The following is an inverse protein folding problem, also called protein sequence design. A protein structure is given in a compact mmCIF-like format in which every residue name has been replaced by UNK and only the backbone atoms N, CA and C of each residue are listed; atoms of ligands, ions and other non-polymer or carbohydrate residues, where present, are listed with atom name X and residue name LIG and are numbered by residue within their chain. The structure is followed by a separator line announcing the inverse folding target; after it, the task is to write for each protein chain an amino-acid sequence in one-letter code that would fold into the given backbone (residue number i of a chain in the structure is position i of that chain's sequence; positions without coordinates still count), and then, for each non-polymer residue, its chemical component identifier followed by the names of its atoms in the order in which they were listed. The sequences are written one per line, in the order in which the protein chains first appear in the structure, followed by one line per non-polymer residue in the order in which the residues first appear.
data_IF_251164751448
#
_entry.id   IF_251164751448
#
_cell.length_a   1.000
_cell.length_b   1.000
_cell.length_c   1.000
_cell.angle_alpha   90.00
_cell.angle_beta   90.00
_cell.angle_gamma   90.00
#
_symmetry.space_group_name_H-M   'P 1'
#
loop_
_entity.id
_entity.type
_entity.pdbx_description
1 polymer ?
#
# COMPACT_ATOMS: atom_id res chain seq x y z
N UNK A 1 -11.81 -19.00 0.64
CA UNK A 1 -11.02 -18.06 -0.26
C UNK A 1 -10.49 -17.82 -0.33
N UNK A 2 -9.40 -17.88 -1.41
CA UNK A 2 -7.87 -17.94 -1.33
C UNK A 2 -7.51 -16.82 -0.74
N UNK A 3 -6.29 -16.80 0.00
CA UNK A 3 -5.50 -15.55 0.60
C UNK A 3 -4.67 -15.86 -0.13
N UNK A 4 -3.76 -14.74 -0.50
CA UNK A 4 -3.06 -13.59 -1.08
C UNK A 4 -1.39 -14.60 -1.05
N UNK A 5 -1.21 -15.42 -2.42
CA UNK A 5 -0.05 -16.05 -2.59
C UNK A 5 1.17 -15.39 -3.48
N UNK A 6 1.85 -14.95 -2.87
CA UNK A 6 3.36 -14.55 -4.06
C UNK A 6 3.25 -15.66 -5.30
N UNK A 7 3.62 -15.09 -6.69
CA UNK A 7 3.19 -15.48 -7.32
C UNK A 7 2.11 -16.40 -8.57
N UNK A 8 0.89 -15.67 -8.00
CA UNK A 8 -0.48 -15.62 -7.87
C UNK A 8 -1.76 -14.63 -8.27
N UNK A 9 -2.20 -14.46 -9.06
CA UNK A 9 -3.47 -13.57 -9.06
C UNK A 9 -3.59 -12.93 -7.80
N UNK A 10 -3.22 -11.71 -7.55
CA UNK A 10 -3.89 -10.68 -6.38
C UNK A 10 -4.79 -10.85 -5.85
N UNK A 11 -5.58 -11.17 -4.83
CA UNK A 11 -7.25 -10.93 -4.63
C UNK A 11 -7.61 -9.74 -5.16
N UNK A 12 -8.67 -9.59 -6.04
CA UNK A 12 -9.54 -8.67 -6.60
C UNK A 12 -10.37 -7.70 -5.56
N UNK A 13 -10.32 -6.57 -5.48
CA UNK A 13 -11.16 -6.03 -4.59
C UNK A 13 -11.39 -4.31 -5.58
N UNK A 14 -12.78 -3.86 -5.12
CA UNK A 14 -13.06 -2.83 -5.11
C UNK A 14 -13.51 -1.68 -3.81
N UNK A 15 -12.99 -0.99 -3.57
CA UNK A 15 -13.14 0.08 -2.26
C UNK A 15 -13.57 1.55 -2.87
N UNK A 16 -14.29 1.84 -1.65
CA UNK A 16 -14.10 3.61 -1.96
C UNK A 16 -13.10 4.39 -1.31
N UNK A 17 -12.63 4.98 -1.89
CA UNK A 17 -11.09 6.20 -1.32
C UNK A 17 -11.38 7.75 -1.39
N UNK A 18 -10.75 8.01 -0.61
CA UNK A 18 -10.27 9.21 0.06
C UNK A 18 -8.76 9.58 -1.02
N UNK A 19 -8.97 10.83 -1.72
CA UNK A 19 -8.00 11.07 -2.59
C UNK A 19 -7.23 12.83 -1.84
N UNK A 20 -5.94 13.27 -1.97
CA UNK A 20 -6.08 14.83 -1.80
C UNK A 20 -6.84 15.68 -2.40
N UNK A 21 -6.95 16.50 -1.61
CA UNK A 21 -8.00 17.34 -2.48
C UNK A 21 -9.69 17.35 -2.53
N UNK A 22 -9.93 16.01 -2.13
CA UNK A 22 -11.56 15.41 -1.66
C UNK A 22 -11.90 16.42 -0.88
N UNK A 23 -13.53 16.69 -1.18
CA UNK A 23 -14.23 16.96 -0.03
C UNK A 23 -15.39 16.37 0.27
N UNK A 24 -15.90 16.49 1.30
CA UNK A 24 -17.06 15.69 1.98
C UNK A 24 -17.80 15.25 0.55
N UNK A 25 -17.70 15.85 0.12
CA UNK A 25 -18.58 15.86 -1.05
C UNK A 25 -18.36 14.98 -2.49
N UNK A 26 -16.88 14.77 -2.68
CA UNK A 26 -16.01 14.47 -3.46
C UNK A 26 -15.49 12.92 -3.05
N UNK A 27 -15.65 12.85 -2.31
CA UNK A 27 -14.57 11.64 -1.42
C UNK A 27 -15.58 10.37 -1.63
N UNK A 28 -15.34 9.30 -1.57
CA UNK A 28 -15.54 7.67 -1.83
C UNK A 28 -15.93 7.02 -3.24
N UNK A 29 -15.39 7.80 -4.29
CA UNK A 29 -14.70 7.45 -5.49
C UNK A 29 -14.39 5.98 -5.43
N UNK A 30 -15.10 4.78 -6.16
CA UNK A 30 -14.56 3.84 -6.06
C UNK A 30 -13.17 3.19 -6.99
N UNK A 31 -12.36 2.45 -6.10
CA UNK A 31 -11.15 2.35 -7.06
C UNK A 31 -11.12 0.56 -7.41
N UNK A 32 -11.08 -0.33 -8.05
CA UNK A 32 -10.79 -1.74 -8.26
C UNK A 32 -9.43 -2.24 -8.49
N UNK A 33 -8.82 -3.47 -8.38
CA UNK A 33 -7.43 -3.53 -8.87
C UNK A 33 -7.18 -3.96 -10.14
N UNK A 34 -8.15 -3.84 -11.21
CA UNK A 34 -8.41 -3.66 -12.45
C UNK A 34 -7.67 -2.47 -12.96
N UNK A 35 -8.01 -1.31 -11.81
CA UNK A 35 -7.56 0.17 -12.84
C UNK A 35 -6.45 0.23 -12.43
N UNK A 36 -5.63 -0.92 -11.92
CA UNK A 36 -3.68 -0.37 -11.43
C UNK A 36 -3.38 -1.49 -13.07
N UNK A 37 -3.73 -1.83 -13.63
CA UNK A 37 -3.75 -2.81 -14.97
C UNK A 37 -2.60 -1.81 -15.57
N UNK A 38 -1.42 -2.69 -16.40
CA UNK A 38 -0.30 -2.04 -16.83
C UNK A 38 0.36 -0.73 -15.98
N UNK A 39 0.30 -0.98 -14.78
CA UNK A 39 1.24 -0.51 -13.48
C UNK A 39 1.62 -1.34 -12.90
N UNK A 40 2.67 -1.35 -12.00
CA UNK A 40 3.18 -1.46 -10.29
C UNK A 40 2.11 -1.03 -9.39
N UNK A 41 1.66 -1.69 -8.87
CA UNK A 41 0.97 -1.03 -7.56
C UNK A 41 1.80 -1.62 -5.79
N UNK A 42 1.80 -1.05 -5.32
CA UNK A 42 2.21 -0.82 -4.24
C UNK A 42 0.97 -0.70 -3.38
N UNK A 43 0.39 -1.59 -2.48
CA UNK A 43 -0.79 -1.86 -1.96
C UNK A 43 -0.34 -2.48 -0.58
N UNK A 44 -1.03 -1.00 0.65
CA UNK A 44 -0.25 -1.91 1.98
C UNK A 44 -1.92 -1.37 2.69
N UNK A 45 -1.74 -2.11 3.87
CA UNK A 45 -2.38 -1.80 4.66
C UNK A 45 -1.99 -1.67 6.35
N UNK A 46 -2.39 -0.51 7.14
CA UNK A 46 -2.36 -0.28 8.15
C UNK A 46 -3.65 -0.53 9.17
N UNK A 47 -3.56 -0.33 10.74
CA UNK A 47 -4.45 -0.50 11.33
C UNK A 47 -5.77 0.43 11.64
N UNK A 48 -5.28 1.75 11.82
CA UNK A 48 -6.07 2.47 11.91
C UNK A 48 -5.68 4.22 11.55
N UNK A 49 -6.44 4.86 11.46
CA UNK A 49 -6.05 6.42 11.24
C UNK A 49 -6.00 7.12 12.43
N UNK A 50 -5.11 8.57 12.60
CA UNK A 50 -5.27 8.77 13.84
C UNK A 50 -4.13 8.28 14.59
N UNK A 51 -3.61 7.39 15.06
CA UNK A 51 -2.63 6.21 15.47
C UNK A 51 -1.14 7.20 15.64
N UNK A 52 -0.38 6.18 15.99
CA UNK A 52 1.17 6.50 16.20
C UNK A 52 2.36 5.71 15.23
N UNK A 53 2.42 5.05 15.13
CA UNK A 53 3.11 4.40 14.17
C UNK A 53 2.82 4.60 12.22
N UNK A 54 1.41 4.55 12.35
CA UNK A 54 0.71 4.41 11.05
C UNK A 54 0.90 5.78 10.45
N UNK A 55 0.99 6.92 11.20
CA UNK A 55 1.41 8.87 9.97
C UNK A 55 2.95 8.36 9.62
N UNK A 56 3.64 7.89 10.33
CA UNK A 56 5.14 7.93 10.18
C UNK A 56 5.66 6.89 8.97
N UNK A 57 4.88 5.81 8.46
CA UNK A 57 4.61 5.18 7.10
C UNK A 57 4.22 5.52 5.97
N UNK A 58 3.17 6.34 6.15
CA UNK A 58 2.25 6.57 5.11
C UNK A 58 2.84 7.97 4.54
N UNK A 59 3.39 8.79 5.73
CA UNK A 59 4.73 9.80 5.42
C UNK A 59 5.80 9.79 4.57
N UNK A 60 6.19 8.85 5.32
CA UNK A 60 7.36 8.19 4.74
C UNK A 60 7.14 8.03 2.85
N UNK A 61 6.16 6.94 2.79
CA UNK A 61 6.01 6.35 1.46
C UNK A 61 5.60 7.83 0.50
N UNK A 62 5.01 8.84 1.01
CA UNK A 62 4.27 10.21 0.63
C UNK A 62 5.90 11.23 0.19
N UNK A 63 6.49 10.98 1.35
CA UNK A 63 7.65 12.07 0.90
C UNK A 63 8.92 11.40 -0.15
N UNK A 64 8.47 10.22 -0.55
CA UNK A 64 9.42 9.53 -1.73
C UNK A 64 8.65 9.35 -2.97
N UNK A 65 7.12 10.05 -2.97
CA UNK A 65 6.16 9.29 -3.97
C UNK A 65 7.07 9.52 -5.38
N UNK A 66 7.35 10.46 -5.80
CA UNK A 66 8.18 10.83 -7.02
C UNK A 66 8.92 9.35 -7.59
N UNK A 67 9.51 9.21 -6.36
CA UNK A 67 10.63 7.67 -7.09
C UNK A 67 9.80 6.59 -7.51
N UNK A 68 8.44 6.48 -6.82
CA UNK A 68 7.56 5.10 -7.29
C UNK A 68 7.10 5.64 -8.75
N UNK A 69 6.56 7.02 -8.74
CA UNK A 69 6.01 7.26 -10.48
C UNK A 69 6.74 7.24 -11.52
N UNK A 70 8.30 7.69 -10.76
CA UNK A 70 9.42 7.30 -11.77
C UNK A 70 9.62 5.49 -12.59
N UNK A 71 9.22 4.77 -11.37
CA UNK A 71 9.14 3.50 -12.03
C UNK A 71 7.54 3.11 -12.13
N UNK A 72 6.91 3.73 -12.55
CA UNK A 72 5.89 2.98 -12.93
C UNK A 72 4.70 2.88 -12.44
N UNK A 73 5.37 3.10 -10.76
CA UNK A 73 4.12 2.51 -9.86
C UNK A 73 3.26 3.56 -8.77
N UNK A 74 1.97 3.06 -8.86
CA UNK A 74 1.19 3.59 -7.82
C UNK A 74 1.19 3.10 -6.27
N UNK A 75 1.13 3.98 -5.36
CA UNK A 75 0.36 3.60 -3.92
C UNK A 75 -1.01 3.26 -3.71
N UNK A 76 -1.18 2.59 -2.55
CA UNK A 76 -2.47 2.63 -2.38
C UNK A 76 -2.59 2.51 -0.86
N UNK A 77 -2.80 2.90 0.23
CA UNK A 77 -3.23 2.45 1.43
C UNK A 77 -4.67 2.27 1.96
N UNK A 78 -4.40 0.97 2.89
CA UNK A 78 -6.08 0.87 3.00
C UNK A 78 -6.26 0.36 4.81
N UNK A 79 -7.31 1.01 5.10
CA UNK A 79 -7.12 0.56 6.36
C UNK A 79 -8.67 0.25 6.57
N UNK A 80 -9.41 -0.26 7.81
CA UNK A 80 -10.75 -0.57 8.01
C UNK A 80 -11.54 0.37 8.21
N UNK A 81 -11.06 1.78 8.35
CA UNK A 81 -11.65 3.38 8.58
C UNK A 81 -12.48 3.69 7.40
N UNK A 82 -13.70 4.35 7.66
CA UNK A 82 -14.24 4.70 6.51
C UNK A 82 -13.32 6.25 6.06
N UNK A 83 -13.90 6.25 4.57
CA UNK A 83 -13.59 7.33 3.60
C UNK A 83 -13.58 8.82 4.43
N UNK A 84 -14.26 9.27 5.12
CA UNK A 84 -14.57 10.66 6.14
C UNK A 84 -13.28 10.51 7.07
N UNK A 85 -13.11 9.47 7.65
CA UNK A 85 -12.05 9.24 8.47
C UNK A 85 -10.81 9.71 8.05
N UNK A 86 -10.11 9.13 6.82
CA UNK A 86 -9.20 9.49 5.94
C UNK A 86 -9.17 10.76 5.61
N UNK A 87 -10.50 11.29 5.29
CA UNK A 87 -10.14 12.64 4.44
C UNK A 87 -9.91 13.82 5.92
N UNK A 88 -10.90 13.53 6.70
CA UNK A 88 -10.31 14.26 8.23
C UNK A 88 -9.00 14.03 8.35
N UNK A 89 -8.07 12.91 8.12
CA UNK A 89 -6.77 12.42 8.19
C UNK A 89 -5.98 13.29 7.61
N UNK A 90 -6.45 13.76 6.44
CA UNK A 90 -5.66 14.07 5.18
C UNK A 90 -5.89 15.62 5.44
N UNK A 91 -6.57 16.26 5.76
CA UNK A 91 -6.68 17.50 6.33
C UNK A 91 -6.09 17.51 7.49
N UNK A 92 -5.58 17.03 8.15
CA UNK A 92 -5.00 17.51 9.92
C UNK A 92 -3.26 17.40 10.06
N UNK A 93 -2.70 18.80 10.06
CA UNK A 93 -1.73 18.71 10.03
C UNK A 93 -0.70 17.98 10.81
N UNK A 94 0.47 17.53 9.85
CA UNK A 94 1.48 16.26 10.32
C UNK A 94 2.07 16.65 11.59
N UNK A 95 2.31 17.87 12.40
CA UNK A 95 2.74 17.99 14.00
C UNK A 95 1.70 17.86 14.99
N UNK A 96 0.05 17.80 14.18
CA UNK A 96 -0.77 17.37 15.16
C UNK A 96 -1.43 16.05 14.22
N UNK A 97 -0.01 14.71 14.24
CA UNK A 97 -0.33 13.78 14.13
C UNK A 97 -0.92 13.21 12.76
N UNK A 98 -1.19 14.37 11.49
CA UNK A 98 -2.20 13.82 10.78
C UNK A 98 -0.83 13.61 9.54
N UNK A 99 -1.46 13.49 8.44
CA UNK A 99 -0.68 13.38 6.87
C UNK A 99 -1.13 14.17 6.19
N UNK A 100 -1.07 15.48 6.37
CA UNK A 100 -1.59 16.69 5.64
C UNK A 100 -0.26 16.46 4.09
N UNK A 101 -0.76 16.32 3.30
CA UNK A 101 0.27 16.66 2.03
C UNK A 101 0.42 15.63 1.35
N UNK A 102 -0.48 14.50 1.81
CA UNK A 102 -0.43 13.10 1.20
C UNK A 102 -0.61 12.97 0.01
N UNK A 103 0.58 12.37 -1.16
CA UNK A 103 0.06 12.89 -2.59
C UNK A 103 -0.52 11.24 -3.56
N UNK A 104 -1.19 10.43 -2.49
CA UNK A 104 -1.70 9.09 -3.37
C UNK A 104 -3.30 8.87 -2.01
N UNK A 105 -4.18 8.32 -2.74
CA UNK A 105 -5.21 7.67 -2.08
C UNK A 105 -5.28 6.69 -0.90
N UNK A 106 -5.99 7.00 0.00
CA UNK A 106 -6.78 6.03 1.16
C UNK A 106 -7.54 4.88 0.88
N UNK A 107 -8.31 4.02 0.69
CA UNK A 107 -9.25 3.13 0.73
C UNK A 107 -9.55 2.53 1.79
N UNK A 108 -11.08 2.67 1.99
CA UNK A 108 -11.84 2.33 2.73
C UNK A 108 -12.21 0.65 2.97
N UNK A 109 -11.66 -0.07 3.99
CA UNK A 109 -12.10 -1.84 3.69
C UNK A 109 -12.77 -1.69 5.02
N UNK A 110 -14.00 -0.90 4.96
CA UNK A 110 -14.75 -0.67 6.13
C UNK A 110 -15.93 -1.97 6.18
N UNK A 111 -15.53 -3.15 5.29
CA UNK A 111 -16.23 -4.20 5.63
C UNK A 111 -15.44 -5.22 6.04
N UNK A 112 -14.11 -5.37 5.84
CA UNK A 112 -12.55 -5.96 6.06
C UNK A 112 -12.76 -6.82 5.25
N UNK A 113 -12.88 -7.04 3.87
CA UNK A 113 -13.32 -8.31 3.19
C UNK A 113 -11.94 -8.00 2.70
N UNK A 114 -11.17 -6.75 2.12
CA UNK A 114 -9.95 -7.19 1.49
C UNK A 114 -9.04 -7.51 2.65
N UNK A 115 -8.67 -6.93 3.93
CA UNK A 115 -7.95 -7.13 4.57
C UNK A 115 -7.82 -8.68 5.23
N UNK A 116 -9.02 -9.61 4.95
CA UNK A 116 -9.48 -11.40 5.24
C UNK A 116 -8.68 -11.61 3.50
N UNK A 117 -8.86 -11.39 2.50
CA UNK A 117 -8.71 -12.33 1.63
C UNK A 117 -6.84 -11.36 1.66
N UNK A 118 -6.93 -10.51 2.05
CA UNK A 118 -4.89 -10.42 1.79
C UNK A 118 -3.89 -10.88 3.19
N UNK A 119 -4.89 -11.83 3.53
CA UNK A 119 -4.23 -12.37 5.10
C UNK A 119 -3.78 -11.47 5.91
N UNK A 120 -4.38 -10.51 6.54
CA UNK A 120 -3.81 -9.05 7.31
C UNK A 120 -4.91 -9.05 8.13
N UNK A 121 -6.01 -9.35 8.49
CA UNK A 121 -7.19 -8.78 9.12
C UNK A 121 -6.87 -9.38 10.90
N UNK A 122 -6.95 -8.52 11.86
CA UNK A 122 -6.87 -9.28 13.27
C UNK A 122 -8.58 -9.23 13.19
N UNK A 123 -8.85 -10.52 13.39
CA UNK A 123 -10.57 -10.74 13.62
C UNK A 123 -10.97 -9.98 14.61
N UNK A 124 -10.80 -10.36 16.03
CA UNK A 124 -11.44 -10.39 16.86
C UNK A 124 -10.99 -8.49 17.43
N UNK A 125 -10.14 -7.85 16.41
CA UNK A 125 -9.95 -6.42 16.91
C UNK A 125 -10.74 -5.43 15.51
N UNK A 126 -10.59 -6.40 14.91
CA UNK A 126 -11.65 -5.27 13.25
C UNK A 126 -10.19 -4.57 12.65
N UNK A 127 -9.41 -5.00 12.70
CA UNK A 127 -8.06 -3.80 12.56
C UNK A 127 -7.54 -4.90 11.25
N UNK A 128 -6.37 -4.29 10.61
CA UNK A 128 -5.20 -4.36 10.06
C UNK A 128 -3.64 -4.90 9.93
N UNK A 129 -3.18 -6.09 10.17
CA UNK A 129 -1.59 -6.18 10.60
C UNK A 129 -1.24 -5.12 9.19
N UNK A 130 0.07 -4.57 9.66
CA UNK A 130 0.86 -3.61 8.52
C UNK A 130 0.98 -4.40 7.61
N UNK A 131 0.25 -5.20 6.54
CA UNK A 131 0.99 -5.81 5.35
C UNK A 131 1.27 -4.48 4.37
N UNK A 132 2.09 -5.41 3.54
CA UNK A 132 2.64 -4.51 2.38
C UNK A 132 2.87 -5.85 0.71
N UNK A 133 2.18 -5.57 -0.15
CA UNK A 133 2.34 -6.41 -1.15
C UNK A 133 2.82 -5.18 -2.67
N UNK A 134 3.06 -5.84 -3.39
CA UNK A 134 3.83 -5.33 -4.51
C UNK A 134 2.98 -6.12 -5.32
N UNK A 135 2.27 -5.61 -6.75
CA UNK A 135 1.47 -6.32 -7.76
C UNK A 135 2.02 -5.85 -8.49
N UNK A 136 2.18 -6.73 -9.86
CA UNK A 136 3.09 -6.34 -11.11
C UNK A 136 1.81 -6.19 -12.16
N UNK A 137 1.95 -5.28 -13.52
CA UNK A 137 1.27 -4.55 -14.41
C UNK A 137 0.07 -5.73 -14.44
N UNK A 138 0.10 -7.12 -14.97
CA UNK A 138 -0.95 -8.16 -15.05
C UNK A 138 -1.26 -8.60 -13.77
N UNK A 139 -1.44 -7.72 -12.91
CA UNK A 139 -2.12 -8.22 -11.36
C UNK A 139 -1.43 -9.55 -10.77
N UNK A 140 -0.49 -10.19 -10.69
CA UNK A 140 0.08 -10.97 -9.97
C UNK A 140 0.85 -10.46 -9.12
N UNK A 141 0.46 -10.93 -7.70
CA UNK A 141 1.47 -10.58 -6.41
C UNK A 141 2.53 -11.06 -6.69
N UNK A 142 3.87 -10.12 -6.20
CA UNK A 142 5.37 -10.72 -6.67
C UNK A 142 5.61 -10.34 -5.28
N UNK A 143 5.47 -10.01 -4.37
CA UNK A 143 6.29 -9.19 -3.27
C UNK A 143 4.67 -9.53 -2.11
N UNK A 144 5.22 -9.92 -0.60
CA UNK A 144 4.66 -9.61 0.09
C UNK A 144 5.81 -9.61 1.62
N UNK A 145 5.26 -8.76 2.62
CA UNK A 145 5.44 -8.59 3.87
C UNK A 145 4.54 -8.18 4.55
N UNK A 146 4.58 -9.11 6.18
CA UNK A 146 3.57 -8.53 6.96
C UNK A 146 3.80 -8.07 8.81
N UNK A 147 4.19 -7.18 8.78
CA UNK A 147 4.27 -6.74 10.19
C UNK A 147 3.42 -6.73 11.58
N UNK A 148 3.68 -7.13 12.40
CA UNK A 148 2.93 -6.82 13.49
C UNK A 148 2.68 -5.46 13.76
N UNK A 149 1.75 -5.09 14.62
CA UNK A 149 1.38 -3.33 15.07
C UNK A 149 2.20 -2.82 15.49
N UNK A 150 3.31 -2.98 15.96
CA UNK A 150 4.01 -2.22 16.75
C UNK A 150 5.19 -1.63 15.81
N UNK A 151 5.70 -2.26 14.50
CA UNK A 151 6.87 -2.54 13.91
C UNK A 151 6.28 -1.49 12.13
N UNK A 152 6.72 -0.23 12.11
CA UNK A 152 6.94 0.68 10.68
C UNK A 152 7.52 -0.33 9.99
N UNK A 153 7.23 -0.43 8.45
CA UNK A 153 8.32 -0.82 7.40
C UNK A 153 8.68 0.24 6.66
N UNK A 154 9.99 -0.29 5.75
CA UNK A 154 10.93 0.63 5.12
C UNK A 154 10.56 1.10 4.01
N UNK A 155 10.75 2.11 3.65
CA UNK A 155 10.43 2.86 2.37
C UNK A 155 11.53 2.17 1.70
N UNK A 156 12.96 2.08 1.94
CA UNK A 156 13.98 1.89 1.52
C UNK A 156 13.72 0.62 0.49
N UNK A 157 13.78 -0.78 1.68
CA UNK A 157 13.44 -1.79 1.16
C UNK A 157 12.30 -2.26 0.20
N UNK A 158 10.94 -1.40 0.33
CA UNK A 158 9.86 -1.36 -0.40
C UNK A 158 10.35 -0.99 -1.90
N UNK A 159 11.16 0.12 -2.06
CA UNK A 159 11.63 0.53 -3.34
C UNK A 159 12.64 0.14 -3.75
N UNK A 160 13.74 -0.67 -2.95
CA UNK A 160 14.82 -2.00 -2.92
C UNK A 160 14.43 -3.08 -4.25
N UNK A 161 12.96 -4.08 -3.10
CA UNK A 161 12.45 -4.63 -3.81
C UNK A 161 11.50 -4.84 -5.39
N UNK A 162 10.85 -3.65 -5.28
CA UNK A 162 10.08 -2.83 -6.57
C UNK A 162 11.67 -2.65 -7.59
N UNK A 163 12.12 -2.55 -8.09
CA UNK A 163 13.89 -1.96 -8.27
C UNK A 163 13.93 -3.32 -8.93
N UNK A 164 14.23 -4.64 -7.91
CA UNK A 164 14.32 -5.39 -7.69
C UNK A 164 13.93 -6.79 -9.33
N UNK A 165 12.61 -6.51 -8.75
CA UNK A 165 11.31 -7.19 -9.23
C UNK A 165 11.34 -6.73 -10.80
N UNK A 166 11.18 -5.62 -11.19
CA UNK A 166 11.36 -4.71 -12.51
C UNK A 166 12.83 -5.11 -13.16
N UNK A 167 13.50 -5.52 -12.92
CA UNK A 167 14.90 -6.36 -13.48
C UNK A 167 14.55 -7.35 -14.70
N UNK A 168 13.44 -8.13 -13.54
CA UNK A 168 12.91 -9.64 -14.81
C UNK A 168 13.97 -10.48 -14.17
N UNK A 169 15.17 -10.17 -13.88
CA UNK A 169 16.05 -11.02 -13.54
C UNK A 169 16.34 -11.98 -12.19
N UNK A 170 17.71 -12.53 -12.16
CA UNK A 170 18.04 -12.91 -10.83
C UNK A 170 19.17 -12.04 -9.83
N UNK A 171 18.28 -11.62 -9.07
CA UNK A 171 18.70 -10.83 -8.32
C UNK A 171 18.98 -11.34 -6.97
N UNK A 172 20.68 -11.19 -6.66
CA UNK A 172 21.69 -12.25 -5.36
C UNK A 172 20.85 -11.29 -4.00
N UNK A 173 21.27 -12.14 -3.00
CA UNK A 173 20.66 -11.37 -1.42
C UNK A 173 21.37 -10.09 -1.92
N UNK A 174 20.67 -9.48 -0.96
CA UNK A 174 21.05 -7.76 -0.92
C UNK A 174 21.38 -6.44 -2.55
N UNK A 175 20.70 -7.47 -3.21
CA UNK A 175 20.99 -6.88 -4.40
C UNK A 175 20.57 -5.45 -4.04
N UNK A 176 21.02 -4.30 -4.74
CA UNK A 176 20.68 -2.55 -4.85
C UNK A 176 20.87 -2.35 -6.09
N UNK A 177 20.00 -1.19 -6.83
CA UNK A 177 19.90 -0.58 -8.07
C UNK A 177 21.48 -0.02 -8.75
N UNK A 178 21.87 -0.55 -9.60
CA UNK A 178 23.25 -0.60 -10.19
C UNK A 178 24.41 -1.63 -10.13
N UNK A 179 23.38 -2.80 -9.11
CA UNK A 179 24.59 -4.19 -8.83
C UNK A 179 24.43 -5.07 -10.08
N UNK A 180 25.30 -6.07 -10.35
CA UNK A 180 25.27 -7.05 -11.36
C UNK A 180 24.29 -7.82 -11.25
N UNK A 181 23.61 -8.60 -11.57
CA UNK A 181 22.05 -9.77 -11.99
C UNK A 181 23.28 -11.20 -11.62
N UNK A 182 22.91 -12.12 -11.43
CA UNK A 182 23.34 -13.41 -11.70
C UNK A 182 23.09 -14.11 -13.31
N UNK A 183 24.65 -14.50 -13.58
CA UNK A 183 24.37 -15.46 -14.58
C UNK A 183 24.14 -16.25 -14.81
N UNK A 184 22.77 -17.32 -15.48
CA UNK A 184 22.50 -18.57 -15.58
C UNK A 184 23.48 -19.41 -17.01
#
# INVERSE_FOLDING_TARGET
MPLAKVGEAAPDFTMAIARPGDTPKTTGTKISLSDYRGKWLVLFFYPLDFTFVCPTEITALSDRYEEFEELGADILGVSTDSVYSHLAWMNTPREDNGIAGLQYPLASDITKQVARDYGVLVEDQGIALRGLFIIDPNGVLQYSVVNNLNIGRSTDETLRVLQALQTGGLCPSDWKPGKSLLSV
#
